data_IF_609690922698
#
_entry.id   IF_609690922698
#
_cell.length_a   1.000
_cell.length_b   1.000
_cell.length_c   1.000
_cell.angle_alpha   90.00
_cell.angle_beta   90.00
_cell.angle_gamma   90.00
#
_symmetry.space_group_name_H-M   'P 1'
#
loop_
_entity.id
_entity.type
_entity.pdbx_description
1 polymer ?
#
# COMPACT_ATOMS: atom_id res chain seq x y z
N UNK A 1 12.83 9.68 10.50
CA UNK A 1 12.20 10.53 10.04
C UNK A 1 10.76 10.36 10.87
N UNK A 2 10.24 11.42 11.05
CA UNK A 2 8.95 11.72 11.75
C UNK A 2 7.46 11.99 11.04
N UNK A 3 6.59 11.30 10.73
CA UNK A 3 5.41 11.54 9.96
C UNK A 3 4.53 12.43 10.64
N UNK A 4 3.82 13.62 10.22
CA UNK A 4 3.06 14.20 11.04
C UNK A 4 1.27 12.72 10.89
N UNK A 5 0.80 12.66 10.25
CA UNK A 5 0.18 11.53 9.55
C UNK A 5 0.28 10.53 8.88
N UNK A 6 -0.65 9.72 8.31
CA UNK A 6 -0.69 8.86 7.51
C UNK A 6 -0.29 9.72 6.00
N UNK A 7 -1.10 11.03 5.92
CA UNK A 7 -1.70 11.63 4.36
C UNK A 7 -0.29 12.30 4.17
N UNK A 8 0.70 12.44 5.51
CA UNK A 8 1.79 13.57 5.39
C UNK A 8 3.24 12.44 4.94
N UNK A 9 2.80 10.91 5.45
CA UNK A 9 3.36 9.97 5.09
C UNK A 9 3.57 9.63 4.07
N UNK A 10 2.40 9.86 3.03
CA UNK A 10 1.88 9.17 1.77
C UNK A 10 2.43 10.37 0.73
N UNK A 11 2.32 11.50 0.85
CA UNK A 11 2.69 12.71 0.33
C UNK A 11 3.96 12.56 0.00
N UNK A 12 5.13 12.20 0.95
CA UNK A 12 6.60 12.08 1.43
C UNK A 12 6.88 10.87 0.39
N UNK A 13 6.02 9.80 0.51
CA UNK A 13 6.51 8.81 -0.25
C UNK A 13 6.17 8.93 -1.82
N UNK A 14 4.83 9.76 -1.63
CA UNK A 14 4.80 10.09 -3.26
C UNK A 14 6.16 10.80 -4.05
N UNK A 15 6.37 11.70 -3.42
CA UNK A 15 7.35 12.60 -4.09
C UNK A 15 8.97 11.59 -4.07
N UNK A 16 8.60 10.59 -3.35
CA UNK A 16 10.49 9.71 -3.36
C UNK A 16 9.83 8.82 -4.93
N UNK A 17 8.79 8.20 -4.67
CA UNK A 17 8.20 7.74 -6.36
C UNK A 17 8.11 8.75 -7.19
N UNK A 18 8.10 9.80 -7.31
CA UNK A 18 8.11 10.43 -8.81
C UNK A 18 8.38 10.20 -9.91
N UNK A 19 9.41 9.17 -9.83
CA UNK A 19 10.21 8.66 -11.12
C UNK A 19 9.05 7.73 -12.04
N UNK A 20 8.05 7.24 -11.29
CA UNK A 20 6.91 6.48 -11.27
C UNK A 20 5.42 7.06 -12.19
N UNK A 21 5.61 8.41 -11.78
CA UNK A 21 4.51 9.52 -12.46
C UNK A 21 4.30 9.18 -13.64
N UNK A 22 2.97 9.32 -13.96
CA UNK A 22 2.36 8.78 -15.78
C UNK A 22 2.48 7.62 -16.23
N UNK A 23 2.97 6.34 -15.66
CA UNK A 23 3.39 5.29 -16.05
C UNK A 23 1.68 4.98 -16.22
N UNK A 24 1.28 4.33 -17.15
CA UNK A 24 0.09 3.69 -17.80
C UNK A 24 -0.26 2.56 -16.82
N UNK A 25 1.26 1.68 -16.74
CA UNK A 25 0.86 0.54 -16.20
C UNK A 25 0.82 0.63 -14.70
N UNK A 26 0.94 2.07 -14.38
CA UNK A 26 1.42 1.87 -12.67
C UNK A 26 -0.26 1.69 -11.96
N UNK A 27 -0.49 0.99 -10.79
CA UNK A 27 -1.46 0.59 -10.04
C UNK A 27 -0.95 0.78 -8.37
N UNK A 28 -2.06 1.29 -7.47
CA UNK A 28 -1.50 1.82 -6.32
C UNK A 28 -2.48 0.93 -5.57
N UNK A 29 -1.76 -0.25 -4.70
CA UNK A 29 -2.60 -0.66 -3.85
C UNK A 29 -2.58 -0.77 -2.41
N UNK A 30 -3.97 -0.41 -1.74
CA UNK A 30 -3.54 0.11 -0.55
C UNK A 30 -3.95 -1.13 0.49
N UNK A 31 -3.76 -1.29 1.33
CA UNK A 31 -3.95 -2.81 2.40
C UNK A 31 -4.87 -2.30 3.52
N UNK A 32 -5.60 -2.64 4.38
CA UNK A 32 -6.80 -1.78 4.90
C UNK A 32 -6.35 -1.87 6.11
N UNK A 33 -6.02 -0.90 7.50
CA UNK A 33 -7.10 0.33 7.20
C UNK A 33 -6.49 1.18 7.16
N UNK A 34 -5.40 1.48 7.81
CA UNK A 34 -4.40 2.61 7.48
C UNK A 34 -3.58 3.16 6.39
N UNK A 35 -3.40 1.69 5.40
CA UNK A 35 -2.53 1.83 4.20
C UNK A 35 -3.53 2.39 3.28
N UNK A 36 -4.83 2.45 3.21
CA UNK A 36 -5.69 3.07 2.26
C UNK A 36 -5.62 4.37 2.41
N UNK A 37 -5.07 5.22 3.64
CA UNK A 37 -5.12 6.58 3.72
C UNK A 37 -3.67 7.04 2.77
N UNK A 38 -2.75 6.31 3.59
CA UNK A 38 -1.34 6.27 2.89
C UNK A 38 -1.22 6.18 1.20
N UNK A 39 -1.86 4.88 0.59
CA UNK A 39 -2.06 4.88 -0.55
C UNK A 39 -2.65 5.76 -1.90
N UNK A 40 -3.80 6.67 -0.98
CA UNK A 40 -4.50 7.25 -1.92
C UNK A 40 -3.46 8.61 -1.90
N UNK A 41 -2.79 9.33 -1.06
CA UNK A 41 -1.78 10.69 -1.07
C UNK A 41 -1.03 9.83 -2.19
N UNK A 42 -0.32 8.80 -1.95
CA UNK A 42 0.64 8.32 -3.08
C UNK A 42 -0.51 8.53 -4.56
N UNK A 43 -1.22 7.93 -4.83
CA UNK A 43 -2.17 7.51 -6.25
C UNK A 43 -2.63 8.99 -6.58
N UNK A 44 -2.71 9.52 -5.54
CA UNK A 44 -2.91 10.90 -5.84
C UNK A 44 -1.85 11.36 -6.61
N UNK A 45 -0.63 11.67 -6.06
CA UNK A 45 0.34 12.45 -6.45
C UNK A 45 1.09 11.35 -7.43
N UNK A 46 0.93 10.08 -8.07
CA UNK A 46 1.52 9.89 -8.92
C UNK A 46 0.90 9.92 -10.28
N UNK A 47 -0.97 10.02 -9.78
CA UNK A 47 -1.85 10.04 -11.06
C UNK A 47 -2.24 8.81 -11.52
N UNK A 48 -2.37 7.99 -10.30
CA UNK A 48 -2.22 6.09 -10.61
C UNK A 48 -3.55 5.53 -10.21
N UNK A 49 -4.37 5.05 -10.67
CA UNK A 49 -5.46 4.31 -10.07
C UNK A 49 -5.19 3.89 -8.30
N UNK A 50 -6.20 3.74 -7.57
CA UNK A 50 -5.83 2.99 -6.60
C UNK A 50 -6.60 2.29 -6.39
N UNK A 51 -6.40 1.39 -5.45
CA UNK A 51 -7.33 -0.01 -5.80
C UNK A 51 -7.16 -0.34 -3.86
N UNK A 52 -8.00 -1.00 -3.24
CA UNK A 52 -7.98 -1.62 -2.29
C UNK A 52 -7.72 -3.35 -2.11
N UNK A 53 -6.38 -3.83 -1.44
CA UNK A 53 -6.40 -5.49 -1.56
C UNK A 53 -6.83 -5.78 -0.02
N UNK A 54 -7.04 -6.95 -0.05
CA UNK A 54 -7.71 -7.65 1.38
C UNK A 54 -6.97 -9.17 1.28
N UNK A 55 -6.39 -9.07 2.28
CA UNK A 55 -5.68 -10.48 2.15
C UNK A 55 -5.37 -11.09 3.48
N UNK A 56 -4.94 -12.57 3.67
CA UNK A 56 -4.82 -13.12 5.03
C UNK A 56 -3.65 -14.11 4.65
N UNK A 57 -3.06 -14.34 6.21
CA UNK A 57 -1.50 -14.90 6.03
C UNK A 57 -2.14 -16.22 5.99
N UNK A 58 -1.57 -17.38 5.83
CA UNK A 58 -2.31 -18.49 5.54
C UNK A 58 -0.41 -18.81 6.68
N UNK A 59 -1.25 -19.17 8.11
CA UNK A 59 -0.25 -19.80 8.88
C UNK A 59 -0.02 -21.71 8.94
N UNK A 60 1.57 -21.83 8.96
CA UNK A 60 1.91 -23.40 9.38
C UNK A 60 1.01 -23.93 10.80
N UNK A 61 0.69 -25.24 10.44
CA UNK A 61 0.42 -25.73 11.07
C UNK A 61 1.03 -25.84 12.80
N UNK A 62 0.78 -25.64 13.81
CA UNK A 62 1.08 -25.38 15.25
C UNK A 62 2.15 -24.18 14.70
N UNK A 63 2.11 -23.09 13.83
CA UNK A 63 2.82 -21.81 14.12
C UNK A 63 2.05 -20.75 13.34
N UNK A 64 1.72 -20.51 13.91
CA UNK A 64 0.02 -19.36 13.23
C UNK A 64 0.89 -18.15 12.63
N UNK A 65 2.33 -17.55 13.48
CA UNK A 65 2.88 -16.52 12.75
C UNK A 65 4.05 -16.74 11.99
N UNK A 66 4.30 -18.43 11.31
CA UNK A 66 4.73 -18.33 10.45
C UNK A 66 4.46 -18.27 9.10
N UNK A 67 4.37 -17.89 8.28
CA UNK A 67 3.50 -17.46 6.75
C UNK A 67 3.90 -19.06 5.97
N UNK A 68 3.38 -19.66 5.35
CA UNK A 68 3.10 -20.88 4.43
C UNK A 68 2.60 -20.79 3.01
N UNK A 69 1.54 -19.30 3.07
CA UNK A 69 1.03 -18.25 2.06
C UNK A 69 0.12 -17.54 2.09
N UNK A 70 -0.80 -16.95 1.25
CA UNK A 70 -1.40 -16.10 1.67
C UNK A 70 -2.84 -16.31 0.52
N UNK A 71 -4.15 -15.95 1.42
CA UNK A 71 -5.17 -15.56 0.50
C UNK A 71 -5.80 -13.96 0.08
N UNK A 72 -6.18 -14.03 -1.14
CA UNK A 72 -6.81 -12.96 -1.34
C UNK A 72 -8.09 -12.91 -2.26
N UNK A 73 -9.00 -11.95 -2.94
CA UNK A 73 -10.61 -12.18 -3.11
C UNK A 73 -9.81 -12.66 -4.72
#
# INVERSE_FOLDING_TARGET
>A
MIFQNRADAGEQLGQKLKHLKGDKNLLVLGLPRGGVVTAAEIARFLNAPLEVIICRKIGAPGNEEFAIGAISE
#
